data_IF_678123422710
#
_entry.id   IF_678123422710
#
_cell.length_a   1.000
_cell.length_b   1.000
_cell.length_c   1.000
_cell.angle_alpha   90.00
_cell.angle_beta   90.00
_cell.angle_gamma   90.00
#
_symmetry.space_group_name_H-M   'P 1'
#
loop_
_entity.id
_entity.type
_entity.pdbx_description
1 polymer ?
#
# COMPACT_ATOMS: atom_id res chain seq x y z
N UNK A 1 1.12 20.86 -11.12
CA UNK A 1 2.49 20.22 -12.37
C UNK A 1 2.88 18.82 -11.07
N UNK A 2 3.45 18.59 -9.74
CA UNK A 2 4.05 17.60 -9.43
C UNK A 2 3.17 16.89 -9.10
N UNK A 3 2.04 17.01 -8.64
CA UNK A 3 0.49 16.44 -8.30
C UNK A 3 0.58 15.59 -10.38
N UNK A 4 0.53 15.47 -11.55
CA UNK A 4 -0.10 14.95 -12.36
C UNK A 4 1.28 13.88 -12.66
N UNK A 5 2.48 14.06 -12.03
CA UNK A 5 3.63 12.98 -12.41
C UNK A 5 3.15 11.98 -11.06
N UNK A 6 2.66 12.56 -10.06
CA UNK A 6 2.24 11.71 -8.92
C UNK A 6 0.89 10.62 -9.34
N UNK A 7 0.35 11.34 -9.89
CA UNK A 7 -0.98 10.89 -10.25
C UNK A 7 -1.09 9.60 -11.51
N UNK A 8 0.09 10.52 -12.89
CA UNK A 8 0.34 9.67 -13.73
C UNK A 8 1.25 8.28 -13.38
N UNK A 9 1.77 8.09 -12.31
CA UNK A 9 2.66 6.92 -11.49
C UNK A 9 1.75 6.34 -10.87
N UNK A 10 0.86 6.58 -10.42
CA UNK A 10 -0.52 5.78 -9.75
C UNK A 10 -1.10 4.98 -10.31
N UNK A 11 -1.48 5.58 -11.85
CA UNK A 11 -1.97 4.95 -12.86
C UNK A 11 -1.79 3.61 -13.29
N UNK A 12 -0.33 4.75 -13.74
CA UNK A 12 0.92 2.74 -14.43
C UNK A 12 0.67 2.21 -13.32
N UNK A 13 1.03 2.29 -12.12
CA UNK A 13 1.30 1.30 -11.21
C UNK A 13 -0.10 0.46 -10.73
N UNK A 14 -0.82 0.99 -11.20
CA UNK A 14 -2.39 0.28 -10.72
C UNK A 14 -2.56 -0.83 -12.09
N UNK A 15 -2.31 -0.01 -13.34
CA UNK A 15 -2.47 -0.70 -14.45
C UNK A 15 -1.47 -1.93 -15.54
N UNK A 16 -0.36 -1.05 -15.28
CA UNK A 16 0.91 -1.73 -15.75
C UNK A 16 1.54 -2.42 -15.26
N UNK A 17 1.68 -2.01 -14.07
CA UNK A 17 2.63 -2.37 -12.81
C UNK A 17 4.02 -1.61 -12.75
N UNK A 18 4.82 -1.98 -11.84
CA UNK A 18 6.33 -1.32 -11.20
C UNK A 18 7.27 -1.26 -12.99
N UNK A 19 7.12 -2.54 -13.54
CA UNK A 19 7.75 -2.95 -14.54
C UNK A 19 7.70 -1.53 -15.58
N UNK A 20 6.46 -0.93 -15.84
CA UNK A 20 6.23 0.03 -16.99
C UNK A 20 7.26 1.61 -16.17
N UNK A 21 7.26 1.23 -15.09
CA UNK A 21 7.76 2.39 -14.45
C UNK A 21 9.26 3.20 -15.10
N UNK A 22 9.41 4.31 -15.86
CA UNK A 22 10.32 5.26 -16.22
C UNK A 22 9.86 6.69 -16.33
N UNK A 23 11.11 7.27 -16.64
CA UNK A 23 10.98 8.78 -16.19
C UNK A 23 10.14 9.42 -17.20
N UNK A 24 10.40 8.71 -18.72
CA UNK A 24 9.94 8.62 -19.81
C UNK A 24 8.38 8.63 -19.82
N UNK A 25 7.72 7.32 -19.36
CA UNK A 25 6.88 6.93 -19.24
C UNK A 25 5.72 7.65 -18.65
N UNK A 26 6.34 8.04 -16.94
CA UNK A 26 5.65 8.98 -15.92
C UNK A 26 5.37 9.98 -16.98
N UNK A 27 6.11 10.97 -17.53
CA UNK A 27 6.41 12.38 -17.75
C UNK A 27 5.33 11.96 -19.50
N UNK A 28 5.19 11.48 -20.15
CA UNK A 28 4.39 11.39 -21.56
C UNK A 28 3.06 11.10 -20.90
N UNK A 29 2.88 10.18 -20.04
CA UNK A 29 1.27 9.95 -19.33
C UNK A 29 0.95 11.49 -18.55
N UNK A 30 1.67 11.98 -18.21
CA UNK A 30 1.45 13.21 -17.14
C UNK A 30 1.44 14.32 -18.34
N UNK A 31 1.80 14.20 -19.44
CA UNK A 31 1.64 15.32 -20.95
C UNK A 31 2.69 16.24 -20.55
N UNK A 32 4.27 16.06 -20.14
CA UNK A 32 5.22 17.15 -19.88
C UNK A 32 6.35 15.96 -20.38
N UNK A 33 7.39 16.95 -20.45
CA UNK A 33 8.35 16.46 -20.92
C UNK A 33 9.48 15.61 -19.43
N UNK A 34 10.50 14.70 -19.62
CA UNK A 34 10.85 14.51 -18.56
C UNK A 34 12.05 14.88 -17.83
N UNK A 35 12.50 16.46 -18.97
CA UNK A 35 13.07 17.41 -18.66
C UNK A 35 12.78 18.11 -16.77
N UNK A 36 10.91 18.55 -17.57
CA UNK A 36 9.90 19.11 -16.49
C UNK A 36 10.30 18.37 -15.13
N UNK A 37 10.02 16.96 -15.17
CA UNK A 37 9.68 15.82 -14.35
C UNK A 37 10.88 16.10 -12.85
N UNK A 38 12.50 16.21 -13.57
CA UNK A 38 13.58 16.01 -12.82
C UNK A 38 13.83 17.69 -12.48
N UNK A 39 12.68 18.57 -12.34
CA UNK A 39 12.91 19.75 -11.64
C UNK A 39 12.07 19.57 -10.19
N UNK A 40 11.21 18.32 -10.21
CA UNK A 40 10.67 18.15 -8.95
C UNK A 40 10.99 16.74 -8.23
N UNK A 41 11.15 15.71 -9.20
CA UNK A 41 11.79 14.95 -8.21
C UNK A 41 13.51 14.25 -8.81
N UNK A 42 13.93 13.83 -8.18
CA UNK A 42 15.53 13.55 -8.03
C UNK A 42 15.42 12.17 -8.67
N UNK A 43 14.51 11.19 -8.44
CA UNK A 43 14.48 10.28 -8.91
C UNK A 43 13.32 9.56 -8.90
N UNK A 44 13.16 8.61 -9.70
CA UNK A 44 11.52 7.80 -9.93
C UNK A 44 11.48 6.71 -8.68
N UNK A 45 12.58 6.46 -7.95
CA UNK A 45 11.80 5.74 -6.70
C UNK A 45 11.21 6.19 -5.42
N UNK A 46 11.52 8.61 -5.46
CA UNK A 46 10.58 9.24 -4.69
C UNK A 46 9.19 9.23 -5.82
N UNK A 47 9.61 9.20 -6.66
CA UNK A 47 7.41 9.33 -7.01
C UNK A 47 7.01 7.66 -6.66
N UNK A 48 7.71 6.58 -6.97
CA UNK A 48 7.06 4.96 -5.99
C UNK A 48 6.89 5.54 -5.01
N UNK A 49 7.92 5.95 -3.73
CA UNK A 49 7.80 6.34 -2.52
C UNK A 49 5.92 7.24 -2.53
N UNK A 50 5.94 7.96 -3.04
CA UNK A 50 4.94 8.58 -2.33
C UNK A 50 3.81 7.92 -3.02
N UNK A 51 3.83 7.05 -4.30
CA UNK A 51 2.44 6.41 -4.10
C UNK A 51 2.26 5.18 -3.38
N UNK A 52 2.92 4.41 -2.79
CA UNK A 52 2.87 3.26 -1.85
C UNK A 52 2.08 3.81 -0.50
N UNK A 53 2.40 5.16 -0.04
CA UNK A 53 1.39 5.31 0.78
C UNK A 53 0.32 5.74 0.70
N UNK A 54 -0.10 6.69 -0.46
CA UNK A 54 -1.36 6.82 -1.08
C UNK A 54 -2.19 5.42 -1.47
N UNK A 55 -1.26 4.31 -1.46
CA UNK A 55 -2.10 2.92 -2.27
C UNK A 55 -2.55 2.58 -0.84
N UNK A 56 -1.40 2.31 0.26
CA UNK A 56 -1.69 1.76 1.77
C UNK A 56 -3.21 2.60 2.12
N UNK A 57 -3.58 4.02 2.02
CA UNK A 57 -4.76 4.92 2.37
C UNK A 57 -5.87 4.18 1.37
N UNK A 58 -5.55 3.57 0.43
CA UNK A 58 -6.74 3.31 -0.34
C UNK A 58 -6.89 2.15 0.14
N UNK A 59 -6.30 1.37 0.39
CA UNK A 59 -6.47 -0.32 0.86
C UNK A 59 -7.10 0.26 1.93
N UNK A 60 -6.88 0.81 3.27
CA UNK A 60 -7.70 0.90 4.27
C UNK A 60 -9.18 1.12 4.10
N UNK A 61 -9.08 2.34 2.87
CA UNK A 61 -10.54 3.00 2.84
C UNK A 61 -11.30 1.50 2.38
N UNK A 62 -10.87 0.92 1.29
CA UNK A 62 -11.69 -0.10 0.66
C UNK A 62 -11.94 -1.10 1.85
N UNK A 63 -11.02 -1.58 2.58
CA UNK A 63 -11.65 -2.06 3.45
C UNK A 63 -12.63 -1.63 4.19
N UNK A 64 -12.25 -0.74 4.68
CA UNK A 64 -13.49 -0.03 5.71
C UNK A 64 -14.65 0.07 5.23
N UNK A 65 -14.65 0.84 4.03
CA UNK A 65 -15.99 0.69 2.97
C UNK A 65 -16.71 -0.61 3.20
N UNK A 66 -16.01 -1.70 3.22
CA UNK A 66 -16.14 -3.46 3.38
C UNK A 66 -16.96 -3.65 4.75
N UNK A 67 -16.40 -3.39 5.59
CA UNK A 67 -16.20 -3.62 6.87
C UNK A 67 -17.32 -2.86 7.95
N UNK A 68 -17.69 -1.44 6.83
CA UNK A 68 -18.97 -0.66 7.69
C UNK A 68 -20.21 -1.19 7.91
N UNK A 69 -19.95 -0.99 9.56
CA UNK A 69 -21.51 -1.68 10.42
C UNK A 69 -21.41 -2.71 10.82
N UNK A 70 -20.40 -3.45 10.73
CA UNK A 70 -19.76 -4.91 11.34
C UNK A 70 -19.10 -4.72 12.62
N UNK A 71 -19.56 -4.62 13.49
CA UNK A 71 -19.08 -4.99 15.32
C UNK A 71 -17.38 -5.11 15.07
N UNK A 72 -16.61 -4.16 15.98
CA UNK A 72 -15.16 -5.08 16.19
C UNK A 72 -15.04 -6.15 16.60
N UNK A 73 -14.07 -7.14 16.19
CA UNK A 73 -13.72 -7.84 17.00
C UNK A 73 -13.20 -9.33 15.99
N UNK A 74 -13.89 -10.68 16.57
CA UNK A 74 -12.93 -11.39 15.58
C UNK A 74 -13.68 -11.99 13.95
N UNK A 75 -14.92 -11.44 13.82
CA UNK A 75 -16.09 -11.53 12.91
C UNK A 75 -15.10 -10.47 11.59
N UNK A 76 -15.23 -8.89 12.38
CA UNK A 76 -15.14 -8.00 11.47
C UNK A 76 -13.74 -8.23 10.79
N UNK A 77 -12.84 -8.75 12.10
CA UNK A 77 -11.12 -8.90 11.53
C UNK A 77 -10.83 -9.69 10.44
N UNK A 78 -11.82 -10.88 10.54
CA UNK A 78 -11.36 -12.23 9.04
C UNK A 78 -12.14 -11.57 8.04
N UNK A 79 -13.12 -10.07 8.15
CA UNK A 79 -13.64 -9.76 6.99
C UNK A 79 -12.68 -8.44 6.61
N UNK A 80 -11.89 -8.06 7.52
CA UNK A 80 -11.16 -7.14 7.21
C UNK A 80 -10.03 -7.53 6.14
N UNK A 81 -9.05 -8.57 6.94
CA UNK A 81 -8.17 -9.42 6.06
C UNK A 81 -9.21 -10.20 4.74
N UNK A 82 -10.77 -10.38 4.51
CA UNK A 82 -11.05 -10.73 3.54
C UNK A 82 -10.89 -9.42 2.48
N UNK A 83 -10.99 -8.16 2.70
CA UNK A 83 -11.07 -7.38 1.89
C UNK A 83 -9.58 -6.74 1.61
N UNK A 84 -8.53 -6.67 2.29
CA UNK A 84 -7.74 -6.37 2.17
C UNK A 84 -6.55 -7.50 0.73
N UNK A 85 -7.14 -8.74 1.17
CA UNK A 85 -6.80 -9.69 0.21
C UNK A 85 -7.33 -9.01 -1.58
N UNK A 86 -9.35 -9.38 -1.45
CA UNK A 86 -9.96 -8.34 -2.36
C UNK A 86 -9.07 -6.80 -3.15
N UNK A 87 -8.89 -6.28 -2.45
CA UNK A 87 -7.83 -5.25 -3.11
C UNK A 87 -6.68 -5.52 -3.80
N UNK A 88 -5.87 -6.51 -3.24
CA UNK A 88 -4.57 -6.61 -3.65
C UNK A 88 -5.19 -7.38 -5.48
N UNK A 89 -5.72 -8.15 -5.25
CA UNK A 89 -7.03 -8.74 -6.30
C UNK A 89 -7.48 -8.08 -7.65
N UNK A 90 -7.97 -6.87 -6.90
CA UNK A 90 -8.49 -5.72 -8.00
C UNK A 90 -7.43 -4.79 -8.55
N UNK A 91 -6.44 -4.84 -7.68
CA UNK A 91 -5.62 -4.38 -7.85
C UNK A 91 -3.69 -4.93 -8.27
N UNK A 92 -3.41 -5.70 -8.91
CA UNK A 92 -2.73 -6.64 -8.81
C UNK A 92 -0.93 -6.23 -9.41
N UNK A 93 -1.48 -5.11 -9.94
CA UNK A 93 0.02 -3.90 -9.91
C UNK A 93 0.70 -3.22 -8.49
N UNK A 94 -0.68 -3.36 -8.19
CA UNK A 94 0.30 -2.95 -6.55
C UNK A 94 0.77 -4.07 -5.83
N UNK A 95 -0.26 -5.06 -5.82
CA UNK A 95 0.42 -6.43 -5.40
C UNK A 95 1.97 -6.91 -5.87
N UNK A 96 1.99 -6.71 -7.26
CA UNK A 96 3.26 -6.71 -7.36
C UNK A 96 4.39 -5.98 -7.14
N UNK A 97 3.87 -4.40 -6.65
CA UNK A 97 4.85 -3.59 -5.88
C UNK A 97 5.06 -3.66 -4.83
N UNK A 98 4.02 -3.48 -4.04
CA UNK A 98 4.10 -3.95 -2.60
C UNK A 98 5.03 -5.63 -2.34
N UNK A 99 4.76 -6.72 -2.89
CA UNK A 99 5.52 -8.30 -2.37
C UNK A 99 6.41 -8.79 -3.10
N UNK A 100 5.71 -8.72 -4.54
CA UNK A 100 6.72 -8.77 -5.20
C UNK A 100 8.38 -8.16 -5.78
N UNK A 101 8.69 -6.83 -5.85
CA UNK A 101 9.07 -6.40 -5.99
C UNK A 101 10.50 -6.29 -4.79
N UNK A 102 11.80 -6.27 -5.14
CA UNK A 102 13.01 -6.42 -4.38
C UNK A 102 12.95 -5.27 -3.95
N UNK A 103 13.32 -4.91 -2.37
CA UNK A 103 13.86 -4.66 -1.35
C UNK A 103 14.90 -2.78 -2.11
N UNK A 104 16.01 -3.88 -2.39
CA UNK A 104 16.93 -3.36 -3.71
C UNK A 104 16.90 -2.34 -4.80
N UNK A 105 15.50 -2.61 -5.22
CA UNK A 105 14.81 -1.80 -6.17
C UNK A 105 14.67 0.06 -5.63
N UNK A 106 14.23 -0.34 -4.70
CA UNK A 106 13.44 1.13 -4.05
C UNK A 106 15.20 1.99 -3.45
N UNK A 107 16.45 1.36 -3.75
CA UNK A 107 17.08 2.17 -2.98
C UNK A 107 17.57 1.67 -1.55
N UNK A 108 17.01 0.80 -0.99
CA UNK A 108 17.15 0.90 0.48
C UNK A 108 16.16 1.70 1.26
N UNK A 109 15.02 2.17 1.06
CA UNK A 109 14.47 3.20 1.63
C UNK A 109 13.70 2.31 2.50
N UNK A 110 14.11 2.40 3.67
CA UNK A 110 13.59 1.77 4.91
C UNK A 110 12.18 2.39 4.90
N UNK A 111 11.63 3.07 5.34
CA UNK A 111 10.37 3.95 5.38
C UNK A 111 9.22 3.34 4.22
N UNK A 112 9.43 3.05 2.86
CA UNK A 112 8.82 2.03 1.68
C UNK A 112 8.22 0.83 3.13
N UNK A 113 9.85 0.36 3.19
CA UNK A 113 9.91 -1.23 3.58
C UNK A 113 8.86 -1.26 4.59
N UNK A 114 9.23 -0.25 6.08
CA UNK A 114 8.18 -0.34 7.20
C UNK A 114 6.65 -0.28 7.04
N UNK A 115 6.07 1.08 5.35
CA UNK A 115 4.78 0.19 5.14
C UNK A 115 4.31 -0.75 5.04
N UNK A 116 5.13 -1.08 3.97
CA UNK A 116 4.21 -2.42 3.50
C UNK A 116 4.65 -3.88 4.07
N UNK A 117 5.64 -3.78 5.02
CA UNK A 117 5.36 -4.56 6.26
C UNK A 117 4.30 -5.09 7.31
N UNK A 118 4.43 -3.66 7.48
CA UNK A 118 2.89 -3.09 8.62
C UNK A 118 1.27 -2.74 7.77
N UNK A 119 1.51 -3.06 6.19
CA UNK A 119 -0.06 -2.54 5.76
C UNK A 119 -1.24 -3.48 5.85
N UNK A 120 -0.88 -4.75 6.72
CA UNK A 120 -1.79 -5.56 7.26
C UNK A 120 -2.41 -5.10 8.71
N UNK A 121 -1.09 -5.25 9.01
CA UNK A 121 -1.37 -5.03 10.52
C UNK A 121 -2.23 -3.74 10.85
N UNK A 122 -1.41 -2.55 10.06
CA UNK A 122 -2.35 -1.26 10.26
C UNK A 122 -3.75 -1.44 10.17
N UNK A 123 -4.46 -2.22 9.12
CA UNK A 123 -5.58 -2.70 8.73
C UNK A 123 -6.37 -3.05 10.04
N UNK A 124 -5.68 -3.96 10.92
CA UNK A 124 -6.07 -4.68 11.43
C UNK A 124 -5.93 -4.67 12.73
N UNK A 125 -5.40 -3.33 13.34
CA UNK A 125 -5.26 -2.94 14.57
C UNK A 125 -6.47 -2.60 15.50
N UNK A 126 -7.42 -2.21 15.23
CA UNK A 126 -8.58 -1.94 15.99
C UNK A 126 -9.17 -3.14 16.30
N UNK A 127 -9.14 -3.97 15.20
CA UNK A 127 -10.32 -5.21 15.36
C UNK A 127 -9.19 -6.53 16.35
N UNK A 128 -7.99 -6.47 16.37
CA UNK A 128 -6.61 -7.12 17.18
C UNK A 128 -6.88 -6.25 18.66
N UNK A 129 -6.82 -5.13 18.96
CA UNK A 129 -7.09 -4.43 20.12
C UNK A 129 -9.01 -5.20 20.92
N UNK A 130 -9.71 -5.18 20.15
CA UNK A 130 -11.09 -5.55 20.65
C UNK A 130 -10.57 -6.99 20.91
N UNK A 131 -10.67 -7.61 20.01
CA UNK A 131 -10.30 -9.21 20.30
C UNK A 131 -9.21 -9.63 21.62
N UNK A 132 -8.15 -9.11 21.55
CA UNK A 132 -7.27 -8.68 23.03
C UNK A 132 -8.22 -8.42 24.74
N UNK A 133 -9.41 -7.47 24.56
CA UNK A 133 -10.03 -6.84 25.46
C UNK A 133 -11.12 -8.08 26.02
N UNK A 134 -11.81 -9.02 25.02
CA UNK A 134 -12.55 -9.69 25.03
C UNK A 134 -11.54 -11.17 25.31
N UNK A 135 -10.34 -10.98 25.73
CA UNK A 135 -9.35 -12.49 25.88
C UNK A 135 -9.97 -13.57 24.77
N UNK A 136 -10.42 -12.88 23.80
CA UNK A 136 -10.36 -13.91 22.47
C UNK A 136 -9.25 -14.79 22.21
N UNK A 137 -8.14 -13.86 22.45
CA UNK A 137 -6.87 -14.19 21.51
C UNK A 137 -5.58 -14.11 23.08
N UNK A 138 -4.76 -14.97 23.23
CA UNK A 138 -4.00 -14.02 24.28
C UNK A 138 -3.17 -13.00 23.67
N UNK A 139 -2.28 -12.33 24.84
CA UNK A 139 -1.52 -11.34 24.66
C UNK A 139 -0.07 -11.94 23.80
N UNK A 140 0.15 -13.18 24.06
CA UNK A 140 1.18 -14.30 23.59
C UNK A 140 1.08 -14.67 22.02
N UNK A 141 -0.32 -14.93 21.86
CA UNK A 141 -0.76 -15.24 20.33
C UNK A 141 -1.02 -13.79 19.18
N UNK A 142 -0.56 -12.56 19.57
CA UNK A 142 -0.73 -11.69 19.55
C UNK A 142 0.33 -11.31 18.43
N UNK A 143 1.81 -11.04 19.57
CA UNK A 143 2.88 -10.85 19.10
C UNK A 143 3.37 -11.66 17.98
N UNK A 144 3.02 -12.93 17.97
CA UNK A 144 3.39 -13.95 16.60
C UNK A 144 2.58 -14.25 15.39
N UNK A 145 1.51 -13.07 15.73
CA UNK A 145 0.60 -13.10 14.59
C UNK A 145 1.07 -11.97 14.13
N UNK A 146 1.30 -10.60 15.15
CA UNK A 146 1.98 -9.28 13.95
C UNK A 146 3.25 -9.79 13.71
N UNK A 147 4.17 -10.96 13.13
CA UNK A 147 5.03 -11.07 12.45
C UNK A 147 6.39 -9.93 12.55
N UNK A 148 6.22 -10.43 14.33
CA UNK A 148 7.91 -10.22 14.83
C UNK A 148 8.09 -11.31 15.48
#
# INVERSE_FOLDING_TARGET
>A
MKEYFIQATKDILKGEGIQSISVRNIANQAGYSYATLYNYFKDVNDLVFLCVSDFQEECRVFVENRTKGIKKGKERLKKDIQGYIEFFCEYPGIFELFYLTRMSDFGGKKSIIHVINNSLSDICEEDWGECLNQKIINSHEVDIKKGY
#
